data_IF_553915611893
#
_entry.id   IF_553915611893
#
_cell.length_a   1.000
_cell.length_b   1.000
_cell.length_c   1.000
_cell.angle_alpha   90.00
_cell.angle_beta   90.00
_cell.angle_gamma   90.00
#
_symmetry.space_group_name_H-M   'P 1'
#
loop_
_entity.id
_entity.type
_entity.pdbx_description
1 polymer ?
#
# COMPACT_ATOMS: atom_id res chain seq x y z
N UNK A 1 -11.19 -1.27 -15.99
CA UNK A 1 -10.75 -0.58 -14.48
C UNK A 1 -10.07 0.25 -14.47
N UNK A 2 -10.21 1.36 -14.10
CA UNK A 2 -9.34 2.01 -13.35
C UNK A 2 -9.45 1.80 -12.13
N UNK A 3 -8.25 0.93 -11.74
CA UNK A 3 -7.85 -0.06 -10.51
C UNK A 3 -6.86 0.52 -9.30
N UNK A 4 -7.64 1.15 -8.35
CA UNK A 4 -6.50 1.34 -6.93
C UNK A 4 -5.89 0.17 -6.32
N UNK A 5 -4.58 0.27 -6.39
CA UNK A 5 -3.47 -0.94 -5.71
C UNK A 5 -3.05 -0.25 -4.33
N UNK A 6 -3.89 -1.49 -2.96
CA UNK A 6 -3.27 -0.72 -1.78
C UNK A 6 -1.68 -1.38 -1.66
N UNK A 7 -1.31 -1.02 -0.75
CA UNK A 7 0.42 -1.87 -0.91
C UNK A 7 1.05 -0.97 0.07
N UNK A 8 1.46 -2.23 0.62
CA UNK A 8 2.38 -1.70 2.08
C UNK A 8 2.98 0.07 1.80
N UNK A 9 3.02 0.64 2.87
CA UNK A 9 3.62 1.81 2.38
C UNK A 9 5.59 1.98 2.73
N UNK A 10 6.31 2.06 1.62
CA UNK A 10 7.93 2.06 1.73
C UNK A 10 8.06 0.74 1.05
N UNK A 11 7.25 -0.25 0.54
CA UNK A 11 7.62 -1.67 -0.44
C UNK A 11 8.05 -1.16 -1.72
N UNK A 12 7.41 -0.04 -2.71
CA UNK A 12 7.85 0.10 -3.44
C UNK A 12 9.24 0.42 -4.11
N UNK A 13 9.77 -0.45 -4.83
CA UNK A 13 11.76 -0.40 -5.23
C UNK A 13 11.48 -0.05 -6.84
N UNK A 14 10.57 0.49 -7.70
CA UNK A 14 10.90 0.89 -9.11
C UNK A 14 9.43 0.83 -9.58
N UNK A 15 9.71 1.47 -10.48
CA UNK A 15 8.11 1.96 -11.48
C UNK A 15 8.39 2.36 -12.83
N UNK A 16 7.61 2.23 -13.98
CA UNK A 16 7.27 3.00 -15.40
C UNK A 16 5.98 3.24 -15.20
N UNK A 17 5.88 4.43 -16.28
CA UNK A 17 4.56 4.92 -16.86
C UNK A 17 4.46 6.25 -16.28
N UNK A 18 2.75 6.46 -15.58
CA UNK A 18 2.24 7.98 -15.09
C UNK A 18 1.42 6.97 -13.89
N UNK A 19 2.17 7.03 -12.75
CA UNK A 19 1.84 6.24 -11.72
C UNK A 19 1.94 7.36 -10.61
N UNK A 20 0.98 7.83 -9.55
CA UNK A 20 1.11 8.04 -8.35
C UNK A 20 1.06 7.42 -7.26
N UNK A 21 1.55 7.67 -6.17
CA UNK A 21 1.38 7.11 -4.91
C UNK A 21 1.17 8.03 -3.53
N UNK A 22 0.26 7.96 -3.07
CA UNK A 22 -0.16 8.55 -2.42
C UNK A 22 -0.74 7.74 -0.77
N UNK A 23 0.43 8.17 0.88
CA UNK A 23 0.26 7.43 1.46
C UNK A 23 -1.29 7.72 2.43
N UNK A 24 -1.79 6.83 2.55
CA UNK A 24 -3.06 6.42 3.28
C UNK A 24 -2.79 6.50 4.83
N UNK A 25 -2.85 7.41 5.70
CA UNK A 25 -2.79 7.44 7.34
C UNK A 25 -4.85 7.23 6.87
N UNK A 26 -4.83 6.53 8.24
CA UNK A 26 -5.77 5.32 8.46
C UNK A 26 -6.97 6.38 8.38
N UNK A 27 -8.47 5.52 7.69
CA UNK A 27 -9.43 6.31 7.57
C UNK A 27 -10.08 7.55 8.47
N UNK A 28 -9.69 7.47 9.96
CA UNK A 28 -10.42 8.26 11.14
C UNK A 28 -9.80 9.25 11.53
N UNK A 29 -8.38 9.82 10.66
CA UNK A 29 -7.20 10.76 11.82
C UNK A 29 -6.45 11.94 10.84
N UNK A 30 -6.36 11.58 9.44
CA UNK A 30 -5.33 12.38 8.39
C UNK A 30 -3.79 12.50 9.05
N UNK A 31 -2.79 13.15 9.08
CA UNK A 31 -1.96 13.23 9.30
C UNK A 31 -1.56 12.85 11.01
N UNK A 32 -2.52 13.09 11.90
CA UNK A 32 -2.35 12.89 12.84
C UNK A 32 -2.45 11.45 13.74
N UNK A 33 -3.51 10.88 12.84
CA UNK A 33 -3.75 9.52 12.68
C UNK A 33 -2.35 8.43 12.19
N UNK A 34 -1.73 9.16 10.89
CA UNK A 34 -0.22 8.52 10.84
C UNK A 34 0.74 8.64 11.82
N UNK A 35 0.52 9.66 12.47
CA UNK A 35 2.12 9.69 13.62
C UNK A 35 1.59 8.89 15.10
N UNK A 36 0.19 8.68 15.11
CA UNK A 36 -0.47 7.79 16.34
C UNK A 36 -0.16 6.64 15.80
N UNK A 37 -0.08 5.72 14.82
CA UNK A 37 -0.53 4.80 14.10
C UNK A 37 1.52 4.28 14.11
N UNK A 38 2.37 5.51 13.64
CA UNK A 38 4.06 4.85 13.58
C UNK A 38 4.37 5.10 15.34
N UNK A 39 3.54 5.48 16.07
CA UNK A 39 4.18 5.89 17.65
C UNK A 39 3.84 5.13 18.48
N UNK A 40 2.41 4.23 18.20
CA UNK A 40 1.65 2.68 18.82
C UNK A 40 2.47 1.56 18.35
N UNK A 41 2.99 1.63 17.27
CA UNK A 41 3.29 0.10 16.57
C UNK A 41 2.32 -0.51 16.10
N UNK A 42 1.32 -0.31 16.39
CA UNK A 42 0.08 -0.93 15.56
C UNK A 42 -0.61 -1.05 14.75
N UNK A 43 0.04 -1.65 13.08
CA UNK A 43 -0.62 -1.52 11.74
C UNK A 43 0.26 -1.32 10.74
N UNK A 44 0.24 -2.05 9.90
CA UNK A 44 0.86 -2.12 8.90
C UNK A 44 0.90 -0.96 7.94
N UNK A 45 1.80 0.10 7.90
CA UNK A 45 1.19 1.47 7.19
C UNK A 45 1.24 1.47 5.32
N UNK A 46 0.19 2.08 4.89
CA UNK A 46 -0.24 1.24 3.57
C UNK A 46 -0.72 2.62 2.68
N UNK A 47 -0.68 2.40 1.36
CA UNK A 47 -0.22 3.65 0.22
C UNK A 47 -1.58 3.20 -0.92
N UNK A 48 -1.90 4.06 -1.46
CA UNK A 48 -2.63 3.64 -2.80
C UNK A 48 -1.85 4.13 -3.75
N UNK A 49 -2.15 3.37 -5.26
CA UNK A 49 -1.06 3.11 -6.15
C UNK A 49 -2.36 3.37 -7.01
N UNK A 50 -2.06 4.37 -8.47
CA UNK A 50 -2.93 5.13 -9.03
C UNK A 50 -2.43 5.14 -10.32
N UNK A 51 -2.96 4.93 -11.50
CA UNK A 51 -2.31 5.42 -13.20
C UNK A 51 -1.99 4.63 -13.79
N UNK A 52 -1.16 4.76 -14.86
CA UNK A 52 -1.08 3.48 -15.94
C UNK A 52 0.37 3.35 -16.07
N UNK A 53 0.59 2.37 -15.77
CA UNK A 53 2.14 1.79 -15.71
C UNK A 53 2.69 0.27 -15.02
N UNK A 54 3.68 0.15 -15.07
CA UNK A 54 3.97 -0.71 -13.90
C UNK A 54 4.68 -0.48 -12.93
N UNK A 55 4.76 -0.99 -11.55
CA UNK A 55 4.93 -1.00 -10.15
C UNK A 55 5.56 -2.41 -9.90
N UNK A 56 6.94 -2.20 -9.13
CA UNK A 56 7.60 -2.96 -8.40
C UNK A 56 7.69 -3.07 -6.74
N UNK A 57 6.59 -4.10 -6.23
CA UNK A 57 7.31 -4.20 -4.44
C UNK A 57 8.58 -5.09 -4.33
N UNK A 58 8.95 -4.99 -3.17
CA UNK A 58 9.91 -5.62 -2.22
C UNK A 58 9.62 -5.59 -0.80
N UNK A 59 9.15 -6.59 0.08
CA UNK A 59 9.45 -6.72 1.87
C UNK A 59 11.24 -6.74 2.29
N UNK A 60 12.17 -6.16 2.62
CA UNK A 60 13.44 -6.85 2.87
C UNK A 60 13.52 -8.26 3.12
N UNK A 61 13.64 -9.32 2.47
CA UNK A 61 13.92 -10.47 2.36
C UNK A 61 13.39 -11.59 2.83
N UNK A 62 11.99 -10.75 2.73
CA UNK A 62 10.19 -11.68 2.90
C UNK A 62 9.95 -12.59 1.83
N UNK A 63 9.99 -13.70 2.21
CA UNK A 63 8.93 -14.66 1.30
C UNK A 63 7.13 -13.98 0.85
N UNK A 64 7.55 -13.45 -0.57
CA UNK A 64 6.23 -13.34 -0.86
C UNK A 64 5.38 -14.24 -1.70
N UNK A 65 4.00 -14.25 -1.30
CA UNK A 65 3.15 -15.38 -1.93
C UNK A 65 1.85 -14.65 -2.80
N UNK A 66 1.50 -14.56 -3.77
CA UNK A 66 0.21 -13.95 -4.08
C UNK A 66 -1.00 -15.15 -3.85
N UNK A 67 -2.03 -14.54 -2.98
CA UNK A 67 -3.11 -15.18 -2.86
C UNK A 67 -3.97 -14.74 -3.87
N UNK A 68 -5.03 -15.34 -4.06
CA UNK A 68 -6.05 -15.32 -5.05
C UNK A 68 -7.32 -14.95 -3.85
N UNK A 69 -8.21 -14.12 -3.48
CA UNK A 69 -9.15 -13.90 -2.76
C UNK A 69 -10.68 -14.13 -3.92
N UNK A 70 -11.41 -15.14 -3.20
CA UNK A 70 -13.04 -15.06 -4.27
C UNK A 70 -13.62 -13.97 -3.49
N UNK A 71 -14.23 -14.44 -4.76
CA UNK A 71 -15.81 -13.12 -4.07
C UNK A 71 -16.63 -13.27 -2.83
N UNK A 72 -16.30 -12.62 -2.04
CA UNK A 72 -16.84 -12.79 -0.86
C UNK A 72 -16.16 -13.35 0.69
N UNK A 73 -14.83 -13.82 0.61
CA UNK A 73 -13.92 -14.25 1.10
C UNK A 73 -13.84 -13.36 2.21
N UNK A 74 -13.59 -12.95 3.26
CA UNK A 74 -13.04 -11.95 4.25
C UNK A 74 -12.06 -12.59 5.17
#
# INVERSE_FOLDING_TARGET
VAGTVMAKAGSMVAYTGDVSFTGKASAEGGVTGFLKQAATGEGTPIMAVEGDGHVYFADDGKKVQVIELGAGES
#
